data_IF_687212853899
#
_entry.id   IF_687212853899
#
_cell.length_a   1.000
_cell.length_b   1.000
_cell.length_c   1.000
_cell.angle_alpha   90.00
_cell.angle_beta   90.00
_cell.angle_gamma   90.00
#
_symmetry.space_group_name_H-M   'P 1'
#
loop_
_entity.id
_entity.type
_entity.pdbx_description
1 polymer ?
#
# COMPACT_ATOMS: atom_id res chain seq x y z
N UNK A 1 -16.56 4.06 26.74
CA UNK A 1 -16.66 4.49 24.95
C UNK A 1 -15.05 4.57 25.00
N UNK A 2 -14.68 3.09 23.78
CA UNK A 2 -13.59 3.02 23.47
C UNK A 2 -13.18 4.27 22.29
N UNK A 3 -11.51 4.74 23.04
CA UNK A 3 -10.79 6.33 22.05
C UNK A 3 -9.63 5.64 21.64
N UNK A 4 -9.31 6.83 20.44
CA UNK A 4 -7.97 6.32 19.72
C UNK A 4 -6.74 5.47 20.61
N UNK A 5 -6.82 6.78 22.21
CA UNK A 5 -5.50 6.46 22.99
C UNK A 5 -5.82 4.66 23.49
N UNK A 6 -7.02 4.27 23.92
CA UNK A 6 -7.28 2.81 24.17
C UNK A 6 -7.07 1.86 23.12
N UNK A 7 -6.71 1.76 22.06
CA UNK A 7 -7.15 1.56 20.65
C UNK A 7 -5.00 1.10 20.29
N UNK A 8 -4.73 2.72 20.42
CA UNK A 8 -2.88 2.72 20.05
C UNK A 8 -2.03 1.81 21.43
N UNK A 9 -2.42 1.68 22.77
CA UNK A 9 -2.17 1.30 23.70
C UNK A 9 -2.56 -0.17 23.73
N UNK A 10 -3.17 -0.99 22.66
CA UNK A 10 -3.23 -2.30 22.93
C UNK A 10 -2.48 -2.75 21.54
N UNK A 11 -2.67 -1.93 20.77
CA UNK A 11 -2.12 -2.32 19.44
C UNK A 11 -0.87 -2.15 18.95
N UNK A 12 0.05 -0.61 19.65
CA UNK A 12 1.34 -0.24 19.14
C UNK A 12 2.21 -0.77 20.52
N UNK A 13 2.93 -1.38 20.56
CA UNK A 13 4.00 -1.73 21.54
C UNK A 13 5.15 -1.01 21.22
N UNK A 14 6.14 0.09 21.95
CA UNK A 14 7.49 0.84 22.13
C UNK A 14 8.34 0.23 21.16
N UNK A 15 8.69 -0.95 20.76
CA UNK A 15 8.90 -1.46 19.20
C UNK A 15 8.23 -1.38 18.19
N UNK A 16 7.45 -1.70 17.81
CA UNK A 16 6.71 -1.69 17.04
C UNK A 16 6.12 0.19 16.46
N UNK A 17 6.30 0.84 17.40
CA UNK A 17 6.03 1.80 17.06
C UNK A 17 7.57 3.25 16.17
N UNK A 18 8.71 2.59 17.04
CA UNK A 18 9.70 2.97 16.87
C UNK A 18 10.08 2.78 15.04
N UNK A 19 9.65 1.12 14.65
CA UNK A 19 10.08 0.68 13.27
C UNK A 19 8.45 1.17 12.44
N UNK A 20 7.34 1.63 12.97
CA UNK A 20 6.10 2.17 11.82
C UNK A 20 6.87 3.91 11.86
N UNK A 21 7.32 4.68 12.69
CA UNK A 21 7.57 5.90 12.49
C UNK A 21 8.94 6.07 11.48
N UNK A 22 9.42 4.89 10.83
CA UNK A 22 10.33 4.96 9.77
C UNK A 22 9.21 5.13 8.51
N UNK A 23 8.24 4.56 8.55
CA UNK A 23 7.14 5.02 7.19
C UNK A 23 6.27 6.23 7.43
N UNK A 24 6.67 7.44 7.07
CA UNK A 24 6.22 8.64 7.82
C UNK A 24 5.12 9.18 7.06
N UNK A 25 4.24 8.95 6.09
CA UNK A 25 2.98 9.10 6.00
C UNK A 25 1.78 7.90 6.58
N UNK A 26 1.84 6.58 6.42
CA UNK A 26 1.58 5.93 6.79
C UNK A 26 1.98 6.02 9.05
N UNK A 27 2.61 6.44 9.38
CA UNK A 27 3.20 6.69 10.93
C UNK A 27 1.81 7.64 11.13
N UNK A 28 1.67 8.74 10.24
CA UNK A 28 1.77 10.03 10.88
C UNK A 28 0.26 10.77 10.64
N UNK A 29 -0.39 9.95 9.43
CA UNK A 29 -1.36 10.42 8.78
C UNK A 29 -2.25 9.22 8.90
N UNK A 30 -1.98 8.04 8.13
CA UNK A 30 -2.51 6.73 8.13
C UNK A 30 -2.99 5.97 9.70
N UNK A 31 -2.01 6.03 10.48
CA UNK A 31 -2.35 5.40 11.40
C UNK A 31 -3.40 5.82 12.00
N UNK A 32 -3.58 7.71 12.56
CA UNK A 32 -4.14 8.36 13.68
C UNK A 32 -5.63 7.95 12.79
N UNK A 33 -6.11 8.18 11.74
CA UNK A 33 -7.03 7.35 10.86
C UNK A 33 -7.60 6.52 11.15
N UNK A 34 -6.81 5.42 10.86
CA UNK A 34 -7.15 4.08 10.78
C UNK A 34 -7.92 3.76 12.19
N UNK A 35 -7.20 4.26 12.97
CA UNK A 35 -7.73 4.16 14.39
C UNK A 35 -9.20 4.75 14.75
N UNK A 36 -9.00 6.07 14.27
CA UNK A 36 -10.48 6.59 14.21
C UNK A 36 -11.53 5.93 13.46
N UNK A 37 -11.18 5.20 12.10
CA UNK A 37 -12.27 4.22 11.60
C UNK A 37 -12.20 2.81 12.36
N UNK A 38 -11.26 2.07 13.50
CA UNK A 38 -11.20 1.36 13.96
C UNK A 38 -12.88 1.66 15.13
N UNK A 39 -13.08 2.61 15.67
CA UNK A 39 -13.71 2.68 16.64
C UNK A 39 -15.15 1.91 16.11
N UNK A 40 -15.93 2.24 14.83
CA UNK A 40 -17.06 1.67 15.27
C UNK A 40 -17.22 -0.10 14.69
N UNK A 41 -16.14 -0.58 14.52
CA UNK A 41 -15.97 -1.94 14.27
C UNK A 41 -15.35 -2.92 15.81
N UNK A 42 -14.97 -2.25 16.77
CA UNK A 42 -14.71 -3.27 17.79
C UNK A 42 -15.53 -3.40 18.71
N UNK A 43 -17.10 -3.04 18.78
CA UNK A 43 -18.51 -3.55 19.05
C UNK A 43 -19.14 -4.58 18.18
N UNK A 44 -18.60 -4.89 17.09
CA UNK A 44 -19.53 -5.84 16.25
C UNK A 44 -19.20 -6.93 16.07
N UNK A 45 -19.73 -7.66 15.66
CA UNK A 45 -19.21 -8.99 14.97
C UNK A 45 -18.20 -9.29 13.78
N UNK A 46 -17.88 -8.22 13.41
CA UNK A 46 -17.01 -8.41 12.25
C UNK A 46 -15.67 -8.54 12.73
N UNK A 47 -15.03 -9.44 11.85
CA UNK A 47 -13.85 -10.29 11.90
C UNK A 47 -13.37 -9.19 11.33
N UNK A 48 -12.02 -9.42 11.55
CA UNK A 48 -10.58 -8.52 11.08
C UNK A 48 -10.27 -8.85 9.52
N UNK A 49 -10.68 -10.62 9.51
CA UNK A 49 -10.33 -10.61 7.89
C UNK A 49 -11.71 -9.99 6.76
N UNK A 50 -13.03 -10.36 7.65
CA UNK A 50 -13.89 -9.35 6.39
C UNK A 50 -14.16 -7.86 6.28
N UNK A 51 -12.76 -7.10 7.18
CA UNK A 51 -12.69 -5.85 6.49
C UNK A 51 -12.41 -5.78 5.97
N UNK A 52 -10.30 -6.73 5.76
CA UNK A 52 -9.78 -6.97 4.72
C UNK A 52 -10.46 -7.24 3.42
N UNK A 53 -11.23 -8.08 3.40
CA UNK A 53 -12.38 -8.35 2.28
C UNK A 53 -13.33 -6.89 1.42
N UNK A 54 -13.64 -6.12 2.59
CA UNK A 54 -13.93 -5.34 2.31
C UNK A 54 -13.78 -4.24 2.00
N UNK A 55 -12.11 -3.94 2.24
CA UNK A 55 -11.53 -3.08 1.70
C UNK A 55 -10.91 -3.29 0.33
N UNK A 56 -11.27 -4.65 -0.47
CA UNK A 56 -11.34 -4.44 -2.29
C UNK A 56 -12.11 -4.03 -2.84
N UNK A 57 -13.15 -3.38 -1.91
CA UNK A 57 -14.32 -2.69 -2.71
C UNK A 57 -13.70 -1.49 -3.16
N UNK A 58 -13.16 -0.39 -1.98
CA UNK A 58 -12.83 1.06 -2.58
C UNK A 58 -11.70 0.91 -3.40
N UNK A 59 -10.66 -0.46 -3.81
CA UNK A 59 -10.08 -0.56 -5.01
C UNK A 59 -10.76 -1.16 -5.63
N UNK A 60 -11.57 -1.64 -6.51
CA UNK A 60 -12.63 -2.07 -7.62
C UNK A 60 -13.24 -0.50 -7.60
N UNK A 61 -13.70 -0.46 -7.22
CA UNK A 61 -14.19 1.57 -6.93
C UNK A 61 -13.24 2.40 -7.53
N UNK A 62 -12.33 2.46 -6.96
CA UNK A 62 -11.41 3.89 -7.17
C UNK A 62 -10.46 3.47 -9.07
N UNK A 63 -10.71 1.76 -9.36
CA UNK A 63 -10.46 1.87 -10.99
C UNK A 63 -11.71 2.45 -11.64
N UNK A 64 -13.63 1.50 -11.25
CA UNK A 64 -13.78 1.69 -11.98
C UNK A 64 -14.20 3.56 -12.38
N UNK A 65 -14.18 4.26 -11.08
CA UNK A 65 -14.15 5.88 -11.63
C UNK A 65 -13.13 6.36 -12.40
N UNK A 66 -11.72 5.76 -12.38
CA UNK A 66 -10.34 5.99 -13.31
C UNK A 66 -11.28 5.88 -15.01
N UNK A 67 -11.59 4.69 -14.84
CA UNK A 67 -12.07 4.11 -16.05
C UNK A 67 -13.09 4.75 -16.76
N UNK A 68 -14.13 4.72 -16.22
CA UNK A 68 -15.29 5.66 -16.65
C UNK A 68 -15.70 6.99 -16.48
N UNK A 69 -14.63 7.77 -15.40
CA UNK A 69 -14.91 9.44 -15.35
C UNK A 69 -13.29 9.82 -15.35
N UNK A 70 -12.92 10.03 -16.21
CA UNK A 70 -12.07 10.24 -17.16
C UNK A 70 -11.81 12.07 -16.44
N UNK A 71 -12.12 12.48 -15.67
CA UNK A 71 -12.24 13.62 -15.27
C UNK A 71 -10.74 14.46 -14.17
N UNK A 72 -11.03 15.47 -13.43
CA UNK A 72 -10.32 15.86 -12.12
C UNK A 72 -11.26 15.25 -11.09
N UNK A 73 -12.25 15.23 -11.32
CA UNK A 73 -13.39 15.01 -10.18
C UNK A 73 -13.22 13.26 -9.92
N UNK A 74 -13.52 12.84 -11.05
CA UNK A 74 -13.31 11.13 -11.33
C UNK A 74 -12.01 10.60 -10.58
N UNK A 75 -10.69 11.26 -10.90
CA UNK A 75 -9.29 10.66 -10.57
C UNK A 75 -9.09 11.32 -9.08
N UNK A 76 -10.07 12.30 -8.42
CA UNK A 76 -9.97 12.51 -7.15
C UNK A 76 -10.76 11.69 -6.48
N UNK A 77 -11.51 11.63 -6.90
CA UNK A 77 -12.77 10.17 -6.14
C UNK A 77 -12.12 8.63 -6.36
N UNK A 78 -11.33 8.45 -7.24
CA UNK A 78 -10.49 7.65 -7.59
C UNK A 78 -9.38 7.13 -6.30
N UNK A 79 -8.61 8.36 -5.97
CA UNK A 79 -7.47 8.26 -5.00
C UNK A 79 -8.67 8.32 -3.82
N UNK A 80 -9.02 9.09 -3.22
CA UNK A 80 -10.30 9.02 -2.24
C UNK A 80 -10.58 7.42 -2.08
N UNK A 81 -10.57 6.59 -2.95
CA UNK A 81 -11.20 5.32 -2.50
C UNK A 81 -9.75 4.32 -2.47
N UNK A 82 -8.45 4.86 -2.82
CA UNK A 82 -7.90 4.05 -2.39
C UNK A 82 -7.19 4.59 -1.17
N UNK A 83 -6.86 5.81 -0.75
CA UNK A 83 -6.66 5.94 0.15
C UNK A 83 -7.84 5.30 1.40
N UNK A 84 -9.18 5.23 1.15
CA UNK A 84 -9.52 4.73 2.13
C UNK A 84 -9.94 2.95 2.41
N UNK A 85 -9.11 2.46 1.01
CA UNK A 85 -8.76 1.26 1.44
C UNK A 85 -7.44 1.12 1.94
N UNK A 86 -6.42 1.62 2.04
CA UNK A 86 -5.40 2.09 3.13
C UNK A 86 -5.58 2.29 4.30
N UNK A 87 -6.68 3.30 4.65
CA UNK A 87 -7.21 2.93 6.42
C UNK A 87 -8.05 1.69 6.57
N UNK A 88 -8.73 0.98 5.46
CA UNK A 88 -9.26 -0.45 6.12
C UNK A 88 -8.16 -1.17 6.11
N UNK A 89 -7.20 -1.24 5.49
CA UNK A 89 -6.14 -2.17 5.57
C UNK A 89 -5.32 -2.19 7.36
N UNK A 90 -5.00 -0.51 7.26
CA UNK A 90 -4.92 -0.44 8.76
C UNK A 90 -5.84 -0.95 10.00
N UNK A 91 -7.48 -0.74 9.63
CA UNK A 91 -8.61 -1.22 10.44
C UNK A 91 -8.30 -2.70 11.19
N UNK A 92 -8.08 -3.33 9.71
CA UNK A 92 -8.08 -5.10 10.21
C UNK A 92 -7.05 -5.84 10.87
N UNK A 93 -5.63 -4.97 10.62
CA UNK A 93 -4.89 -5.22 11.77
C UNK A 93 -4.95 -4.50 13.34
N UNK A 94 -5.33 -3.35 12.94
CA UNK A 94 -6.01 -2.92 14.59
C UNK A 94 -7.24 -3.59 15.56
N UNK A 95 -7.90 -4.10 14.64
CA UNK A 95 -9.02 -5.23 15.19
C UNK A 95 -8.72 -6.17 15.63
N UNK A 96 -7.99 -7.07 14.85
CA UNK A 96 -6.89 -7.94 15.34
C UNK A 96 -6.32 -8.20 16.56
N UNK A 97 -5.52 -7.13 16.30
CA UNK A 97 -4.59 -7.24 17.70
C UNK A 97 -5.41 -6.58 19.01
N UNK A 98 -6.33 -5.87 19.23
CA UNK A 98 -7.99 -5.06 19.80
C UNK A 98 -8.82 -6.07 20.56
N UNK A 99 -8.94 -7.28 19.57
CA UNK A 99 -9.51 -8.42 20.05
C UNK A 99 -8.49 -9.35 20.48
N UNK A 100 -7.26 -9.58 20.08
CA UNK A 100 -6.91 -10.86 20.59
C UNK A 100 -7.00 -12.14 19.47
N UNK A 101 -7.29 -11.87 18.49
CA UNK A 101 -7.32 -12.59 17.12
C UNK A 101 -6.48 -12.50 15.87
N UNK A 102 -6.02 -13.85 16.08
CA UNK A 102 -5.19 -13.96 14.91
C UNK A 102 -5.51 -15.37 14.24
N UNK A 103 -5.07 -15.17 12.85
CA UNK A 103 -5.24 -16.83 12.39
C UNK A 103 -4.21 -16.46 11.16
N UNK A 104 -3.67 -17.95 11.02
CA UNK A 104 -2.38 -18.21 9.85
C UNK A 104 -3.36 -17.23 8.73
N UNK A 105 -4.70 -17.75 8.16
CA UNK A 105 -5.36 -17.49 7.09
C UNK A 105 -5.34 -15.56 7.12
N UNK A 106 -5.82 -15.32 7.75
CA UNK A 106 -5.60 -13.76 8.28
C UNK A 106 -4.68 -13.02 7.82
N UNK A 107 -3.31 -13.54 7.58
CA UNK A 107 -2.39 -12.70 7.34
C UNK A 107 -2.05 -13.38 5.93
N UNK A 108 -2.56 -14.11 4.78
CA UNK A 108 -3.05 -14.42 3.67
C UNK A 108 -4.27 -13.49 3.33
N UNK A 109 -4.99 -13.24 3.62
CA UNK A 109 -5.96 -12.41 3.28
C UNK A 109 -5.39 -11.30 3.38
N UNK A 110 -4.66 -10.21 4.49
CA UNK A 110 -4.17 -9.54 4.29
C UNK A 110 -3.22 -8.90 2.80
N UNK A 111 -1.94 -9.98 3.07
CA UNK A 111 -1.17 -9.63 1.99
C UNK A 111 -1.96 -9.61 0.42
N UNK A 112 -3.03 -10.48 0.30
CA UNK A 112 -3.66 -10.57 -1.00
C UNK A 112 -4.39 -9.25 -0.80
N UNK A 113 -5.03 -8.81 0.25
CA UNK A 113 -5.50 -7.31 0.00
C UNK A 113 -4.14 -6.35 -0.55
N UNK A 114 -3.40 -6.58 0.04
CA UNK A 114 -2.34 -5.37 0.05
C UNK A 114 -1.63 -5.59 -1.70
N UNK A 115 -1.66 -6.48 -2.12
CA UNK A 115 -0.97 -6.91 -3.39
C UNK A 115 -2.01 -6.17 -4.47
N UNK A 116 -3.10 -6.33 -4.21
CA UNK A 116 -4.33 -5.71 -4.84
C UNK A 116 -3.92 -4.67 -4.93
N UNK A 117 -4.13 -4.07 -4.12
CA UNK A 117 -3.89 -2.40 -3.97
C UNK A 117 -2.34 -2.17 -4.92
N UNK A 118 -1.44 -2.43 -4.16
CA UNK A 118 -0.22 -2.32 -5.16
C UNK A 118 -0.42 -2.62 -6.89
N UNK A 119 -1.08 -3.40 -6.98
CA UNK A 119 -1.43 -3.78 -8.70
C UNK A 119 -2.36 -2.57 -8.75
N UNK A 120 -3.39 -2.38 -8.26
CA UNK A 120 -4.62 -1.45 -9.09
C UNK A 120 -3.78 -0.12 -9.03
N UNK A 121 -3.41 0.80 -8.17
CA UNK A 121 -3.28 1.91 -8.01
C UNK A 121 -2.40 2.08 -8.95
N UNK A 122 -1.22 1.42 -9.00
CA UNK A 122 -0.37 2.01 -10.17
C UNK A 122 -0.96 1.51 -11.66
N UNK A 123 -2.00 0.38 -11.79
CA UNK A 123 -2.20 0.40 -13.03
C UNK A 123 -3.35 1.32 -13.04
N UNK A 124 -4.39 2.26 -12.29
CA UNK A 124 -4.96 3.08 -12.24
C UNK A 124 -4.02 4.33 -12.68
N UNK A 125 -2.82 4.89 -12.04
CA UNK A 125 -2.21 5.81 -12.42
C UNK A 125 -1.96 5.68 -14.09
N UNK A 126 -1.64 4.57 -14.64
CA UNK A 126 -1.54 4.66 -16.40
C UNK A 126 -2.17 4.80 -17.19
N UNK A 127 -3.76 4.31 -16.37
CA UNK A 127 -4.84 4.26 -17.19
C UNK A 127 -5.29 5.69 -16.93
N UNK A 128 -5.40 6.31 -15.68
CA UNK A 128 -5.32 8.23 -15.95
C UNK A 128 -4.36 9.29 -16.68
N UNK A 129 -3.16 8.19 -16.74
CA UNK A 129 -2.03 9.23 -17.64
C UNK A 129 -2.30 9.35 -19.17
N UNK A 130 -2.54 8.05 -19.37
CA UNK A 130 -3.13 7.72 -21.11
C UNK A 130 -4.37 8.11 -21.26
N UNK A 131 -5.81 8.94 -20.46
CA UNK A 131 -6.40 10.04 -20.75
C UNK A 131 -5.98 11.15 -20.71
N UNK A 132 -4.87 11.67 -19.45
CA UNK A 132 -4.62 13.23 -19.45
C UNK A 132 -2.59 12.80 -19.40
N UNK A 133 -2.20 12.96 -20.20
CA UNK A 133 -1.15 13.08 -20.34
C UNK A 133 -0.32 14.87 -20.15
N UNK A 134 0.23 15.17 -19.00
CA UNK A 134 0.28 16.85 -19.07
C UNK A 134 1.97 17.26 -20.10
N UNK A 135 2.78 16.16 -20.77
CA UNK A 135 3.87 16.59 -21.37
C UNK A 135 3.63 15.65 -22.63
N UNK A 136 3.09 14.82 -22.76
CA UNK A 136 2.34 14.62 -24.10
C UNK A 136 3.53 13.50 -24.65
N UNK A 137 4.64 13.37 -24.31
CA UNK A 137 5.88 12.84 -24.83
C UNK A 137 5.98 11.58 -25.39
N UNK A 138 4.68 10.32 -24.38
CA UNK A 138 4.22 9.03 -24.35
C UNK A 138 3.26 8.76 -25.39
N UNK A 139 3.22 7.72 -25.50
CA UNK A 139 1.66 7.06 -26.40
C UNK A 139 1.10 6.39 -24.81
N UNK A 140 -0.21 6.69 -25.67
CA UNK A 140 -1.32 6.62 -24.44
C UNK A 140 -1.49 4.62 -23.56
N UNK A 141 -0.80 3.84 -24.59
CA UNK A 141 -0.65 2.41 -24.51
C UNK A 141 0.37 2.33 -23.67
N UNK A 142 1.74 2.79 -24.06
CA UNK A 142 2.83 2.87 -23.05
C UNK A 142 2.94 3.08 -21.96
N UNK A 143 2.04 3.93 -21.49
CA UNK A 143 1.50 4.61 -20.32
C UNK A 143 0.94 3.69 -19.64
N UNK A 144 -0.17 2.89 -20.24
CA UNK A 144 -0.74 2.13 -19.19
C UNK A 144 0.08 0.41 -19.14
N UNK A 145 1.23 0.76 -20.21
CA UNK A 145 1.78 -0.33 -19.94
C UNK A 145 3.03 -0.24 -18.99
N UNK A 146 3.68 0.83 -18.63
CA UNK A 146 4.25 1.24 -17.49
C UNK A 146 3.39 1.19 -16.03
N UNK A 147 2.64 1.36 -15.95
CA UNK A 147 1.81 1.34 -15.04
C UNK A 147 1.10 0.19 -14.41
N UNK A 148 1.12 -0.51 -15.00
CA UNK A 148 0.73 -2.41 -14.96
C UNK A 148 2.14 -3.03 -14.80
N UNK A 149 3.47 -2.18 -15.53
CA UNK A 149 4.38 -2.86 -14.71
C UNK A 149 5.07 -2.96 -13.76
N UNK A 150 4.78 -1.03 -13.43
CA UNK A 150 5.08 -0.57 -12.12
C UNK A 150 4.23 -1.66 -10.69
N UNK A 151 3.08 -1.82 -10.90
CA UNK A 151 2.97 -2.59 -10.02
C UNK A 151 2.99 -3.89 -9.90
N UNK A 152 3.67 -4.48 -11.31
CA UNK A 152 3.91 -5.66 -11.04
C UNK A 152 5.26 -6.18 -10.27
N UNK A 153 6.26 -5.20 -10.93
CA UNK A 153 7.78 -4.65 -10.09
C UNK A 153 7.71 -4.68 -8.59
N UNK A 154 6.44 -3.80 -7.80
CA UNK A 154 6.28 -4.01 -6.62
C UNK A 154 5.90 -5.02 -6.07
N UNK A 155 5.35 -6.08 -6.67
CA UNK A 155 4.61 -7.45 -6.17
C UNK A 155 5.77 -8.40 -6.26
N UNK A 156 6.50 -8.21 -7.36
CA UNK A 156 6.99 -9.51 -7.49
C UNK A 156 8.22 -9.71 -6.31
N UNK A 157 9.22 -8.64 -5.56
CA UNK A 157 10.29 -9.11 -5.04
C UNK A 157 9.20 -9.50 -3.58
N UNK A 158 8.66 -9.13 -3.87
CA UNK A 158 7.13 -9.38 -2.00
C UNK A 158 7.14 -11.13 -2.16
N UNK A 159 6.75 -11.55 -3.45
CA UNK A 159 6.02 -12.97 -3.54
C UNK A 159 7.57 -13.72 -3.04
N UNK A 160 8.34 -13.56 -4.13
CA UNK A 160 9.88 -14.19 -3.88
C UNK A 160 10.02 -14.24 -2.55
N UNK A 161 10.40 -12.82 -1.67
CA UNK A 161 10.81 -12.78 -0.49
C UNK A 161 9.80 -14.12 0.51
N UNK A 162 8.39 -13.59 0.18
CA UNK A 162 7.44 -14.73 1.44
C UNK A 162 7.56 -16.19 0.65
N UNK A 163 7.95 -16.20 -0.24
CA UNK A 163 8.29 -17.78 -0.76
C UNK A 163 9.81 -18.14 0.20
N UNK A 164 10.75 -17.24 0.02
CA UNK A 164 12.28 -17.94 0.15
C UNK A 164 11.85 -17.60 1.76
N UNK A 165 11.49 -16.98 2.64
CA UNK A 165 11.24 -16.88 3.66
C UNK A 165 10.13 -18.76 4.03
N UNK A 166 9.52 -18.89 3.73
CA UNK A 166 8.71 -20.29 4.02
C UNK A 166 9.60 -21.30 3.55
N UNK A 167 10.45 -21.28 2.88
CA UNK A 167 11.03 -22.40 2.29
C UNK A 167 12.35 -22.49 2.60
N UNK A 168 13.32 -21.82 2.80
CA UNK A 168 14.44 -22.17 3.59
C UNK A 168 14.54 -21.64 5.15
N UNK A 169 13.35 -21.01 5.76
CA UNK A 169 13.35 -20.98 7.27
C UNK A 169 14.95 -20.82 7.94
N UNK A 170 16.04 -20.13 7.57
CA UNK A 170 16.69 -20.36 8.10
C UNK A 170 16.41 -18.74 8.92
N UNK A 171 17.34 -18.72 9.96
CA UNK A 171 17.68 -17.41 10.51
C UNK A 171 17.97 -16.33 10.07
N UNK A 172 18.68 -16.44 8.78
CA UNK A 172 18.54 -14.92 8.08
C UNK A 172 17.54 -14.60 6.99
N UNK A 173 16.73 -15.44 6.65
CA UNK A 173 15.36 -15.72 6.07
C UNK A 173 14.48 -14.75 6.88
N UNK A 174 14.88 -15.50 8.08
CA UNK A 174 13.92 -14.63 8.84
C UNK A 174 13.79 -13.04 9.68
N UNK A 175 15.21 -12.63 9.52
CA UNK A 175 15.74 -11.42 9.24
C UNK A 175 15.23 -10.43 8.37
N UNK A 176 14.97 -11.00 7.19
CA UNK A 176 14.36 -10.30 5.90
C UNK A 176 12.76 -9.55 6.65
N UNK A 177 12.02 -9.86 7.29
CA UNK A 177 11.01 -10.18 7.88
C UNK A 177 10.73 -8.59 8.47
N UNK A 178 11.94 -7.95 9.37
CA UNK A 178 12.28 -6.60 10.38
C UNK A 178 12.93 -5.78 9.14
N UNK A 179 11.87 -4.71 10.21
CA UNK A 179 12.35 -3.49 9.77
C UNK A 179 13.50 -2.58 10.75
N UNK A 180 13.33 -3.65 11.86
CA UNK A 180 14.67 -2.73 12.88
C UNK A 180 15.73 -1.99 12.21
N UNK A 181 16.62 -3.26 11.24
CA UNK A 181 17.90 -2.96 10.84
C UNK A 181 18.48 -1.92 9.58
N UNK A 182 16.77 -1.47 9.20
CA UNK A 182 16.70 -0.47 8.13
C UNK A 182 18.13 0.60 8.05
N UNK A 183 18.80 0.93 6.92
CA UNK A 183 19.82 1.63 7.09
C UNK A 183 18.93 3.14 6.30
N UNK A 184 19.71 4.53 6.10
CA UNK A 184 18.81 5.20 5.69
C UNK A 184 18.03 5.32 4.01
N UNK A 185 18.96 4.50 3.66
CA UNK A 185 18.81 3.84 2.24
C UNK A 185 17.48 3.27 1.79
N UNK A 186 17.37 2.30 3.13
CA UNK A 186 16.07 1.27 2.69
C UNK A 186 14.51 1.78 3.63
N UNK A 187 14.95 3.11 4.73
CA UNK A 187 14.21 3.99 5.07
C UNK A 187 13.31 4.85 4.00
N UNK A 188 14.50 5.52 2.69
CA UNK A 188 13.85 6.26 2.04
C UNK A 188 13.17 5.39 0.79
N UNK A 189 13.75 4.36 0.79
CA UNK A 189 12.97 3.46 -0.59
C UNK A 189 12.19 2.87 0.00
N UNK A 190 11.32 2.68 1.57
CA UNK A 190 10.40 2.51 1.84
C UNK A 190 9.31 3.39 1.82
N UNK A 191 9.42 4.64 2.24
CA UNK A 191 8.84 6.09 1.82
C UNK A 191 8.45 5.84 0.43
N UNK A 192 9.37 5.79 -0.08
CA UNK A 192 9.07 5.97 -1.82
C UNK A 192 8.46 5.03 -2.36
N UNK A 193 8.02 3.53 -1.82
CA UNK A 193 7.60 2.30 -2.48
C UNK A 193 6.40 1.68 -1.31
N UNK A 194 6.38 2.48 -0.24
CA UNK A 194 4.98 1.66 0.14
C UNK A 194 3.95 2.25 -0.06
N UNK A 195 2.80 1.35 -0.80
CA UNK A 195 2.02 1.47 -1.33
C UNK A 195 0.70 2.68 -0.09
N UNK A 196 1.06 2.85 1.22
CA UNK A 196 0.45 3.36 2.44
C UNK A 196 0.80 3.98 2.57
N UNK A 197 1.90 4.50 1.99
CA UNK A 197 3.13 5.83 2.49
C UNK A 197 2.89 6.70 1.83
N UNK A 198 4.06 7.37 1.04
CA UNK A 198 4.54 8.97 0.38
C UNK A 198 3.56 8.78 -1.23
N UNK A 199 3.48 7.06 -1.75
CA UNK A 199 3.42 6.99 -3.35
C UNK A 199 1.38 7.77 -3.27
N UNK A 200 0.79 7.45 -2.08
CA UNK A 200 -0.88 7.97 -2.04
C UNK A 200 -0.55 9.37 -2.06
N UNK A 201 0.30 10.39 -1.63
CA UNK A 201 0.31 11.64 -1.66
C UNK A 201 1.19 12.03 -2.86
N UNK A 202 2.24 11.55 -3.36
CA UNK A 202 2.49 11.80 -4.50
C UNK A 202 1.18 11.44 -5.75
N UNK A 203 0.75 10.81 -5.97
CA UNK A 203 -0.76 10.42 -6.67
C UNK A 203 -2.01 11.36 -6.48
N UNK A 204 -1.87 11.76 -5.42
CA UNK A 204 -3.01 13.13 -5.35
C UNK A 204 -2.35 14.10 -6.14
N UNK A 205 -1.05 14.43 -5.61
CA UNK A 205 -0.47 15.92 -5.99
C UNK A 205 -0.45 15.35 -7.54
N UNK A 206 -0.08 14.65 -8.39
CA UNK A 206 -0.02 14.14 -10.19
C UNK A 206 -1.56 14.40 -10.24
N UNK A 207 -2.36 13.80 -9.90
CA UNK A 207 -3.64 14.04 -10.36
C UNK A 207 -4.36 15.64 -10.36
N UNK A 208 -3.71 15.96 -9.08
CA UNK A 208 -4.17 17.88 -9.20
C UNK A 208 -3.39 18.47 -10.43
N UNK A 209 -2.17 18.16 -10.42
CA UNK A 209 -1.49 19.38 -11.07
C UNK A 209 -1.68 18.36 -12.68
N UNK A 210 -2.12 17.10 -12.78
CA UNK A 210 -2.50 16.51 -14.29
C UNK A 210 -0.52 16.07 -15.02
N UNK A 211 -0.10 15.73 -13.74
CA UNK A 211 1.43 15.06 -14.03
C UNK A 211 1.37 13.64 -13.85
N UNK A 212 0.52 12.46 -14.15
CA UNK A 212 -0.27 11.58 -14.10
C UNK A 212 0.83 10.80 -15.23
N UNK A 213 1.25 10.92 -16.01
CA UNK A 213 2.46 10.33 -16.84
C UNK A 213 3.96 10.49 -16.35
N UNK A 214 3.95 11.75 -15.74
CA UNK A 214 5.41 11.62 -14.56
C UNK A 214 5.39 11.09 -13.69
N UNK A 215 4.08 10.97 -13.14
CA UNK A 215 3.91 9.57 -11.62
C UNK A 215 4.51 8.66 -12.60
N UNK A 216 3.51 7.87 -13.83
CA UNK A 216 3.68 6.66 -14.12
C UNK A 216 5.47 6.00 -14.60
N UNK A 217 5.36 6.90 -15.21
CA UNK A 217 6.73 6.70 -15.87
C UNK A 217 8.52 7.04 -14.33
N UNK A 218 8.15 7.80 -13.29
CA UNK A 218 8.88 7.76 -12.60
C UNK A 218 9.12 6.39 -11.58
N UNK A 219 7.78 6.24 -11.30
CA UNK A 219 7.49 4.55 -10.45
C UNK A 219 7.95 3.48 -11.19
N UNK A 220 7.90 3.35 -12.35
CA UNK A 220 7.92 2.40 -13.45
C UNK A 220 9.69 2.34 -13.15
N UNK A 221 9.75 3.64 -12.92
CA UNK A 221 11.96 3.45 -13.23
C UNK A 221 12.15 3.17 -11.48
N UNK A 222 11.48 3.99 -10.38
CA UNK A 222 11.39 3.44 -9.35
C UNK A 222 11.39 2.18 -8.48
N UNK A 223 10.30 1.54 -8.70
CA UNK A 223 10.02 0.24 -8.87
C UNK A 223 10.61 -0.82 -9.34
N UNK A 224 11.00 -0.81 -10.87
CA UNK A 224 12.37 -1.53 -11.32
C UNK A 224 13.35 -1.65 -10.95
N UNK A 225 14.03 -0.27 -10.17
CA UNK A 225 15.34 -0.11 -9.72
C UNK A 225 15.30 -0.60 -8.33
N UNK A 226 14.07 -0.85 -7.71
CA UNK A 226 14.15 -1.20 -5.99
C UNK A 226 13.77 -2.80 -6.05
N UNK A 227 13.04 -3.29 -7.64
CA UNK A 227 12.62 -4.62 -7.62
C UNK A 227 14.30 -5.33 -7.65
N UNK A 228 14.95 -4.58 -8.83
CA UNK A 228 16.35 -5.48 -8.90
C UNK A 228 17.41 -5.61 -7.83
N UNK A 229 17.13 -4.27 -7.10
CA UNK A 229 17.92 -4.04 -5.77
C UNK A 229 17.39 -5.56 -4.53
N UNK A 230 16.25 -5.24 -4.44
CA UNK A 230 15.33 -6.36 -3.48
C UNK A 230 15.48 -7.46 -3.90
N UNK A 231 15.35 -8.27 -5.08
CA UNK A 231 16.01 -9.32 -5.75
C UNK A 231 17.44 -10.10 -5.53
N UNK A 232 18.28 -8.82 -5.62
CA UNK A 232 19.48 -9.52 -5.34
C UNK A 232 19.21 -9.63 -3.80
N UNK A 233 18.94 -8.96 -3.49
CA UNK A 233 19.44 -9.14 -1.71
C UNK A 233 18.80 -10.21 -1.15
N UNK A 234 17.63 -10.77 -1.73
CA UNK A 234 16.98 -11.98 -1.10
C UNK A 234 17.37 -13.29 -2.03
N UNK A 235 18.00 -12.94 -3.05
CA UNK A 235 18.84 -14.45 -3.91
C UNK A 235 20.19 -14.61 -3.45
N UNK A 236 20.89 -14.03 -2.82
CA UNK A 236 22.34 -14.22 -1.98
C UNK A 236 22.19 -14.91 -0.65
#
# INVERSE_FOLDING_TARGET
>A
MVTIKDIEAKTMSPEKRQEAKKDLFAFYVGRPLSYLLTIPFINTSITPNQVSYLSLLPLGLGLGLILLVPTLAGQVLAWLCFFLWNLLDGVDGNLARYKGISSPMGSVVDAMSGYAAMFISYLAMGVAASYRSAFGFWKPEWLLVLGALSGAFVIFPRLVMHKAINTVQTQESQQLKGRKNFGLAEVIALNLTSISGMPQVFMLIAILLGWNDLFTVGYFLLNGLVMILSLRKVLR
#
